data_IF_280823385126
#
_entry.id   IF_280823385126
#
_cell.length_a   1.000
_cell.length_b   1.000
_cell.length_c   1.000
_cell.angle_alpha   90.00
_cell.angle_beta   90.00
_cell.angle_gamma   90.00
#
_symmetry.space_group_name_H-M   'P 1'
#
loop_
_entity.id
_entity.type
_entity.pdbx_description
1 polymer ?
#
# COMPACT_ATOMS: atom_id res chain seq x y z
N UNK A 1 -16.69 -6.91 25.64
CA UNK A 1 -17.14 -7.86 25.07
C UNK A 1 -18.03 -6.14 23.83
N UNK A 2 -18.78 -5.50 25.28
CA UNK A 2 -19.93 -4.21 24.52
C UNK A 2 -18.66 -3.69 23.34
N UNK A 3 -17.53 -3.13 24.06
CA UNK A 3 -16.90 -2.20 23.06
C UNK A 3 -16.82 -2.62 21.73
N UNK A 4 -16.20 -4.28 21.63
CA UNK A 4 -16.23 -4.88 20.45
C UNK A 4 -17.23 -4.77 19.58
N UNK A 5 -18.79 -4.97 19.80
CA UNK A 5 -19.92 -5.02 19.63
C UNK A 5 -20.41 -3.66 18.80
N UNK A 6 -20.19 -2.65 19.94
CA UNK A 6 -20.06 -1.34 19.41
C UNK A 6 -19.03 -0.97 18.27
N UNK A 7 -18.02 -1.22 18.46
CA UNK A 7 -16.98 -1.43 17.19
C UNK A 7 -17.85 -1.95 15.99
N UNK A 8 -18.17 -2.81 15.68
CA UNK A 8 -18.90 -3.71 14.68
C UNK A 8 -19.86 -3.31 14.09
N UNK A 9 -20.72 -2.67 14.72
CA UNK A 9 -22.04 -1.80 14.24
C UNK A 9 -21.92 -0.21 14.23
N UNK A 10 -21.24 0.18 14.32
CA UNK A 10 -20.87 1.90 14.74
C UNK A 10 -20.70 2.12 12.77
N UNK A 11 -21.14 2.82 12.07
CA UNK A 11 -20.92 2.87 10.81
C UNK A 11 -19.43 4.28 10.64
N UNK A 12 -19.32 4.69 12.23
CA UNK A 12 -17.70 5.08 11.98
C UNK A 12 -16.67 4.42 12.47
N UNK A 13 -17.03 3.04 12.56
CA UNK A 13 -16.10 2.21 12.75
C UNK A 13 -15.03 1.86 11.17
N UNK A 14 -14.34 3.03 10.98
CA UNK A 14 -13.45 3.27 10.18
C UNK A 14 -12.14 2.24 10.42
N UNK A 15 -11.24 1.88 9.20
CA UNK A 15 -10.03 1.12 9.44
C UNK A 15 -8.81 2.18 8.55
N UNK A 16 -7.26 2.35 9.19
CA UNK A 16 -7.07 3.03 8.47
C UNK A 16 -6.19 2.37 7.22
N UNK A 17 -5.89 2.05 6.27
CA UNK A 17 -5.01 1.81 5.05
C UNK A 17 -3.79 2.61 4.59
N UNK A 18 -3.21 2.11 4.77
CA UNK A 18 -1.93 2.61 4.03
C UNK A 18 -1.45 1.92 2.76
N UNK A 19 -1.70 2.95 2.26
CA UNK A 19 -1.50 2.36 0.15
C UNK A 19 0.10 2.88 0.06
N UNK A 20 0.89 2.19 -0.84
CA UNK A 20 2.44 2.78 -0.95
C UNK A 20 2.39 2.11 -2.65
N UNK A 21 1.75 1.56 -3.39
CA UNK A 21 1.66 1.26 -4.64
C UNK A 21 0.99 1.65 -5.36
N UNK A 22 0.13 1.35 -6.45
CA UNK A 22 -1.29 1.22 -7.37
C UNK A 22 -2.36 2.06 -6.56
N UNK A 23 -1.87 1.84 -5.23
CA UNK A 23 -3.87 2.29 -4.44
C UNK A 23 -3.38 3.96 -4.55
N UNK A 24 -2.13 4.61 -4.43
CA UNK A 24 -2.00 5.57 -4.92
C UNK A 24 -2.53 6.23 -5.41
N UNK A 25 -3.01 5.85 -7.02
CA UNK A 25 -3.34 6.62 -7.78
C UNK A 25 -5.13 6.34 -7.58
N UNK A 26 -5.27 7.53 -7.45
CA UNK A 26 -6.15 8.49 -6.65
C UNK A 26 -7.69 7.75 -7.04
N UNK A 27 -7.65 8.04 -8.77
CA UNK A 27 -8.81 7.58 -9.77
C UNK A 27 -9.43 5.97 -9.57
N UNK A 28 -7.87 5.15 -9.66
CA UNK A 28 -8.45 3.99 -9.88
C UNK A 28 -8.77 3.52 -7.86
N UNK A 29 -8.03 4.10 -6.74
CA UNK A 29 -8.41 4.27 -5.92
C UNK A 29 -10.06 4.10 -4.99
N UNK A 30 -10.35 5.34 -6.04
CA UNK A 30 -11.60 5.69 -6.25
C UNK A 30 -12.65 5.02 -6.71
N UNK A 31 -12.55 4.12 -7.89
CA UNK A 31 -13.07 3.21 -8.52
C UNK A 31 -13.38 1.69 -7.64
N UNK A 32 -12.14 1.15 -7.11
CA UNK A 32 -11.82 0.12 -5.99
C UNK A 32 -12.53 0.91 -5.25
N UNK A 33 -12.60 1.53 -4.13
CA UNK A 33 -13.14 1.76 -2.92
C UNK A 33 -13.93 3.21 -2.75
N UNK A 34 -14.97 3.67 -3.41
CA UNK A 34 -15.81 4.27 -3.63
C UNK A 34 -15.96 5.64 -2.11
N UNK A 35 -15.95 4.45 -1.07
CA UNK A 35 -16.25 5.24 0.62
C UNK A 35 -15.01 5.54 0.81
N UNK A 36 -13.43 5.11 0.18
CA UNK A 36 -12.36 5.67 0.79
C UNK A 36 -12.61 6.82 1.22
N UNK A 37 -11.57 7.58 1.99
CA UNK A 37 -11.40 8.76 2.23
C UNK A 37 -10.14 8.63 2.45
N UNK A 38 -9.27 10.03 1.69
CA UNK A 38 -7.76 10.42 2.08
C UNK A 38 -7.71 10.98 2.77
N UNK A 39 -6.97 11.15 4.32
CA UNK A 39 -6.58 11.21 5.38
C UNK A 39 -5.21 12.27 5.25
N UNK A 40 -4.47 11.95 4.61
CA UNK A 40 -3.16 12.37 4.22
C UNK A 40 -2.21 11.77 3.82
N UNK A 41 -0.89 11.87 4.23
CA UNK A 41 0.42 11.47 3.92
C UNK A 41 1.27 11.30 4.61
N UNK A 42 2.15 10.26 4.85
CA UNK A 42 2.95 9.96 6.13
C UNK A 42 4.06 9.06 5.49
N UNK A 43 4.80 8.24 6.76
CA UNK A 43 6.02 7.10 5.96
C UNK A 43 5.80 6.45 7.45
N UNK A 44 6.51 5.28 6.89
CA UNK A 44 6.14 3.99 7.61
C UNK A 44 7.81 3.79 7.67
N UNK A 45 8.42 4.18 8.80
CA UNK A 45 9.88 3.80 9.23
C UNK A 45 10.04 2.38 8.96
N UNK A 46 11.71 2.36 8.69
CA UNK A 46 12.82 0.79 9.14
C UNK A 46 11.72 -0.23 8.30
N UNK A 47 11.31 0.26 6.57
CA UNK A 47 10.55 -0.56 5.86
C UNK A 47 11.28 0.45 4.69
N UNK A 48 11.35 -0.79 3.45
CA UNK A 48 11.92 -0.69 2.25
C UNK A 48 11.16 -1.04 1.12
N UNK A 49 11.01 -0.24 -0.35
CA UNK A 49 9.79 -0.77 -1.19
C UNK A 49 10.78 -1.59 -2.08
N UNK A 50 10.24 -1.99 -3.15
CA UNK A 50 10.68 -3.40 -3.56
C UNK A 50 9.56 -3.46 -4.70
N UNK A 51 10.41 -4.03 -5.60
CA UNK A 51 9.56 -4.54 -7.08
C UNK A 51 9.69 -6.68 -6.66
N UNK A 52 8.64 -6.99 -6.37
CA UNK A 52 8.71 -8.18 -6.49
C UNK A 52 7.25 -9.03 -7.38
N UNK A 53 7.79 -10.55 -7.84
CA UNK A 53 6.69 -11.49 -8.67
C UNK A 53 7.51 -12.57 -8.74
N UNK A 54 6.13 -13.08 -9.17
CA UNK A 54 7.24 -14.53 -9.96
C UNK A 54 6.73 -14.10 -11.43
N UNK A 55 6.35 -13.22 -12.34
CA UNK A 55 6.82 -12.84 -14.10
C UNK A 55 7.10 -11.46 -13.66
N UNK A 56 7.20 -11.19 -14.82
CA UNK A 56 7.29 -9.12 -14.91
C UNK A 56 5.73 -9.11 -15.10
N UNK A 57 4.50 -9.50 -15.58
CA UNK A 57 2.98 -9.21 -15.55
C UNK A 57 2.49 -8.83 -14.90
N UNK A 58 2.78 -9.80 -13.29
CA UNK A 58 2.52 -9.98 -11.91
C UNK A 58 3.82 -9.33 -11.08
N UNK A 59 4.75 -8.52 -11.65
CA UNK A 59 5.45 -7.94 -10.51
C UNK A 59 5.09 -6.23 -9.95
N UNK A 60 5.10 -6.56 -8.70
CA UNK A 60 4.24 -5.37 -8.12
C UNK A 60 5.29 -4.85 -6.93
N UNK A 61 4.69 -3.49 -6.36
CA UNK A 61 5.55 -3.01 -5.19
C UNK A 61 4.99 -3.85 -3.89
N UNK A 62 5.54 -4.21 -3.16
CA UNK A 62 6.03 -4.80 -2.11
C UNK A 62 6.63 -4.31 -0.74
N UNK A 63 7.30 -4.70 0.35
CA UNK A 63 8.00 -3.58 1.49
C UNK A 63 8.29 -4.68 2.29
N UNK A 64 9.46 -4.87 2.74
CA UNK A 64 9.86 -5.60 3.69
C UNK A 64 11.02 -4.74 5.11
N UNK A 65 11.18 -5.32 5.77
CA UNK A 65 12.46 -4.37 7.22
C UNK A 65 13.62 -3.98 6.99
N UNK A 66 13.91 -2.60 6.90
CA UNK A 66 15.43 -2.31 6.42
C UNK A 66 15.70 -1.50 7.11
N UNK A 67 16.12 -1.07 8.34
CA UNK A 67 16.41 -0.73 9.43
C UNK A 67 17.00 0.73 8.91
N UNK A 68 16.64 2.12 8.71
CA UNK A 68 17.18 3.33 8.34
C UNK A 68 16.43 3.84 7.25
N UNK A 69 15.72 3.04 6.46
CA UNK A 69 15.00 3.27 5.07
C UNK A 69 13.49 3.36 5.32
N UNK A 70 12.50 3.91 4.47
CA UNK A 70 11.78 4.48 4.75
C UNK A 70 10.25 4.27 3.48
N UNK A 71 9.28 3.84 3.97
CA UNK A 71 8.02 4.05 2.87
C UNK A 71 7.32 4.98 2.76
N UNK A 72 7.52 6.31 1.75
CA UNK A 72 6.18 6.75 1.88
C UNK A 72 5.11 6.30 1.51
N UNK A 73 3.84 6.71 2.28
CA UNK A 73 2.26 5.95 2.35
C UNK A 73 1.35 7.07 2.44
N UNK A 74 0.16 6.82 2.00
CA UNK A 74 -1.13 7.57 1.71
C UNK A 74 -1.78 7.09 2.49
N UNK A 75 -2.66 7.67 3.65
CA UNK A 75 -3.52 7.00 4.88
C UNK A 75 -4.82 7.11 4.54
N UNK A 76 -5.74 6.17 4.45
CA UNK A 76 -7.32 6.34 3.97
C UNK A 76 -8.04 5.44 5.03
N UNK A 77 -8.61 6.58 5.43
CA UNK A 77 -9.89 5.69 6.23
C UNK A 77 -10.79 4.82 5.63
N UNK A 78 -11.25 3.93 5.59
CA UNK A 78 -12.10 2.64 4.70
C UNK A 78 -12.99 1.79 5.37
N UNK A 79 -13.96 1.42 5.02
CA UNK A 79 -14.89 0.78 5.37
C UNK A 79 -14.83 -0.79 5.39
N UNK A 80 -15.49 -1.44 5.81
CA UNK A 80 -15.54 -2.99 5.79
C UNK A 80 -15.77 -3.42 4.30
N UNK A 81 -16.54 -2.67 3.59
CA UNK A 81 -16.73 -2.97 2.08
C UNK A 81 -15.59 -2.52 0.90
N UNK A 82 -14.91 -1.57 1.81
CA UNK A 82 -13.59 -1.15 1.08
C UNK A 82 -12.51 -2.35 1.44
N UNK A 83 -12.51 -2.92 2.41
CA UNK A 83 -10.80 -3.77 2.98
C UNK A 83 -11.62 -4.88 2.02
N UNK A 84 -12.70 -5.62 1.67
CA UNK A 84 -13.42 -6.03 1.18
C UNK A 84 -12.93 -6.67 -0.51
N UNK A 85 -12.90 -5.13 -0.92
CA UNK A 85 -12.57 -5.02 -2.30
C UNK A 85 -10.91 -4.51 -2.49
N UNK A 86 -10.23 -4.29 -1.23
CA UNK A 86 -8.50 -4.54 -1.59
C UNK A 86 -8.12 -5.73 -1.22
N UNK A 87 -8.55 -6.41 -0.26
CA UNK A 87 -8.10 -8.06 -0.38
C UNK A 87 -8.98 -8.48 -1.47
N UNK A 88 -9.75 -8.60 -2.06
CA UNK A 88 -9.87 -8.99 -3.58
C UNK A 88 -8.85 -8.56 -4.58
N UNK A 89 -8.56 -7.16 -4.24
CA UNK A 89 -7.62 -6.46 -5.27
C UNK A 89 -6.21 -6.95 -5.26
N UNK A 90 -5.73 -7.35 -3.80
CA UNK A 90 -4.29 -8.13 -3.77
C UNK A 90 -4.39 -9.40 -3.33
N UNK A 91 -5.36 -9.86 -3.93
CA UNK A 91 -5.61 -11.31 -3.99
C UNK A 91 -4.86 -12.20 -2.65
N UNK A 92 -5.32 -11.48 -1.56
CA UNK A 92 -5.39 -12.35 -0.46
C UNK A 92 -5.63 -13.46 -0.16
N UNK A 93 -6.57 -14.27 -0.84
CA UNK A 93 -7.28 -15.28 -1.14
C UNK A 93 -6.41 -16.42 -1.60
N UNK A 94 -5.45 -15.70 -2.53
CA UNK A 94 -4.61 -16.50 -3.14
C UNK A 94 -2.99 -16.78 -2.50
N UNK A 95 -3.05 -15.93 -1.59
CA UNK A 95 -1.85 -15.89 -0.73
C UNK A 95 -0.79 -14.96 -1.56
N UNK A 96 -1.30 -13.66 -2.43
CA UNK A 96 -0.07 -12.90 -2.95
C UNK A 96 0.50 -12.14 -1.73
N UNK A 97 -1.01 -11.47 -1.52
CA UNK A 97 -0.68 -10.57 -0.29
C UNK A 97 -0.87 -11.12 1.18
N UNK A 98 -0.62 -10.98 1.72
CA UNK A 98 -0.78 -10.73 3.62
C UNK A 98 -1.55 -8.99 4.16
N UNK A 99 -1.97 -9.26 4.87
CA UNK A 99 -2.44 -8.23 5.53
C UNK A 99 -1.65 -8.25 7.08
N UNK A 100 -0.73 -6.46 7.21
CA UNK A 100 0.09 -7.03 8.71
C UNK A 100 -0.67 -5.56 9.07
N UNK A 101 -0.25 -5.12 10.25
CA UNK A 101 -0.75 -3.81 11.02
C UNK A 101 0.58 -3.48 11.29
N UNK A 102 0.23 -2.08 11.02
CA UNK A 102 1.17 -0.79 11.54
C UNK A 102 0.88 0.37 11.74
N UNK A 103 2.17 0.96 11.90
CA UNK A 103 1.89 2.61 12.31
C UNK A 103 2.11 3.33 11.72
N UNK A 104 1.79 4.74 11.48
CA UNK A 104 2.75 5.79 10.99
C UNK A 104 2.27 7.27 11.40
N UNK A 105 2.88 8.03 10.95
CA UNK A 105 2.66 9.73 11.19
C UNK A 105 1.59 10.13 10.40
N UNK A 106 0.95 10.85 10.62
CA UNK A 106 0.26 10.91 9.25
C UNK A 106 0.18 12.81 9.29
N UNK A 107 0.77 13.74 8.28
CA UNK A 107 0.17 14.74 8.65
C UNK A 107 -1.26 15.33 8.90
N UNK A 108 -1.05 16.05 10.02
CA UNK A 108 -2.68 16.69 10.10
C UNK A 108 -3.00 15.69 11.13
N UNK A 109 -2.71 14.80 11.60
CA UNK A 109 -3.27 13.65 12.08
C UNK A 109 -2.99 12.94 13.15
N UNK A 110 -1.43 13.28 12.95
CA UNK A 110 -0.40 12.71 14.23
C UNK A 110 -0.33 11.17 14.15
N UNK A 111 -0.34 10.11 14.88
CA UNK A 111 0.30 8.91 15.08
C UNK A 111 -0.99 7.79 14.57
N UNK A 112 -1.46 7.59 13.38
CA UNK A 112 -1.96 6.47 13.43
C UNK A 112 -2.15 4.91 13.07
N UNK A 113 -2.56 3.99 13.58
CA UNK A 113 -2.67 2.53 13.52
C UNK A 113 -3.76 1.93 12.69
N UNK A 114 -3.30 1.21 12.06
CA UNK A 114 -3.68 0.59 10.78
C UNK A 114 -2.83 -0.64 10.08
N UNK A 115 -3.64 -0.72 8.93
CA UNK A 115 -2.86 -1.77 8.32
C UNK A 115 -2.21 -1.42 6.53
N UNK A 116 -1.61 -2.36 6.42
CA UNK A 116 -1.21 -2.81 4.85
C UNK A 116 -1.13 -4.07 4.36
N UNK A 117 -0.62 -4.09 2.63
CA UNK A 117 -0.46 -5.41 2.56
C UNK A 117 0.97 -5.71 2.20
N UNK A 118 1.40 -6.82 2.01
CA UNK A 118 2.70 -7.48 2.38
C UNK A 118 2.85 -8.59 1.60
N UNK A 119 3.73 -8.64 0.37
CA UNK A 119 3.77 -9.83 -0.78
C UNK A 119 4.27 -10.57 0.12
N UNK A 120 3.64 -12.00 0.07
CA UNK A 120 3.97 -13.00 0.60
C UNK A 120 5.52 -13.86 0.14
N UNK A 121 5.39 -14.24 -0.95
CA UNK A 121 7.07 -14.65 -1.90
C UNK A 121 6.81 -13.46 -3.15
N UNK A 122 8.29 -13.67 -3.44
CA UNK A 122 8.64 -12.34 -4.64
C UNK A 122 9.96 -12.96 -5.00
N UNK A 123 10.32 -13.00 -6.01
CA UNK A 123 11.57 -12.06 -6.37
C UNK A 123 11.45 -11.47 -7.41
N UNK A 124 13.04 -10.53 -7.32
CA UNK A 124 13.19 -9.40 -7.77
C UNK A 124 12.94 -9.32 -8.93
N UNK A 125 12.29 -8.68 -9.98
CA UNK A 125 11.80 -8.35 -11.02
C UNK A 125 11.07 -6.69 -11.60
N UNK A 126 11.29 -6.67 -13.02
CA UNK A 126 11.11 -5.48 -13.34
C UNK A 126 9.47 -5.57 -13.63
N UNK A 127 9.02 -4.25 -12.99
CA UNK A 127 7.40 -4.23 -13.46
C UNK A 127 6.77 -3.98 -14.98
N UNK A 128 6.08 -4.74 -15.14
CA UNK A 128 5.61 -3.94 -16.90
C UNK A 128 5.43 -2.56 -16.62
N UNK A 129 5.24 -1.69 -17.84
CA UNK A 129 4.98 -0.59 -18.10
C UNK A 129 4.03 -0.09 -17.48
N UNK A 130 3.21 -0.66 -17.78
CA UNK A 130 1.58 -0.40 -17.53
C UNK A 130 1.30 0.22 -15.84
N UNK A 131 1.87 -1.51 -14.90
CA UNK A 131 2.20 -1.46 -13.75
C UNK A 131 2.60 0.15 -13.15
N UNK A 132 3.90 0.21 -14.23
CA UNK A 132 4.94 1.05 -13.70
C UNK A 132 4.67 2.41 -13.92
N UNK A 133 3.85 2.97 -14.56
CA UNK A 133 2.98 4.34 -15.26
C UNK A 133 1.79 4.07 -14.46
N UNK A 134 1.52 3.60 -13.70
CA UNK A 134 -0.02 4.14 -12.69
C UNK A 134 0.62 3.78 -11.52
N UNK A 135 1.71 3.67 -10.73
CA UNK A 135 2.35 3.59 -9.80
C UNK A 135 2.78 5.34 -9.74
N UNK A 136 3.64 5.78 -10.92
CA UNK A 136 4.03 6.61 -11.18
C UNK A 136 2.93 7.96 -10.98
N UNK A 137 1.93 7.82 -12.07
CA UNK A 137 0.94 8.88 -11.83
C UNK A 137 0.61 8.75 -10.20
N UNK A 138 0.11 7.81 -9.46
CA UNK A 138 0.17 7.94 -7.85
C UNK A 138 0.55 8.76 -7.42
N UNK A 139 1.88 8.70 -8.37
CA UNK A 139 2.84 9.52 -6.81
C UNK A 139 2.76 10.95 -6.88
N UNK A 140 2.59 11.31 -8.33
CA UNK A 140 2.23 12.57 -8.70
C UNK A 140 0.88 12.82 -8.34
N UNK A 141 0.14 12.16 -8.22
CA UNK A 141 -1.33 12.38 -6.89
C UNK A 141 -1.61 12.86 -6.11
N UNK A 142 -0.42 12.30 -5.33
CA UNK A 142 -0.03 12.44 -3.85
C UNK A 142 1.42 13.44 -3.31
N UNK A 143 1.92 13.89 -4.38
CA UNK A 143 3.12 14.84 -4.37
C UNK A 143 4.11 13.87 -3.77
N UNK A 144 4.20 12.77 -4.28
CA UNK A 144 5.70 12.01 -3.21
C UNK A 144 6.78 12.42 -4.37
N UNK A 145 7.43 12.57 -3.54
CA UNK A 145 9.08 12.30 -4.59
C UNK A 145 9.04 11.12 -5.18
N UNK A 146 9.89 10.74 -5.97
CA UNK A 146 9.94 9.51 -6.93
C UNK A 146 11.03 8.77 -6.53
N UNK A 147 12.13 9.26 -5.87
CA UNK A 147 13.51 9.19 -5.97
C UNK A 147 13.56 7.77 -5.44
N UNK A 148 12.96 7.35 -3.87
CA UNK A 148 12.80 6.13 -3.56
C UNK A 148 12.06 5.34 -4.19
N UNK A 149 11.44 5.60 -5.36
CA UNK A 149 10.58 4.60 -6.47
C UNK A 149 11.46 3.99 -7.67
N UNK A 150 12.49 4.98 -7.76
CA UNK A 150 13.25 4.69 -8.56
C UNK A 150 14.76 4.00 -8.49
N UNK A 151 14.62 4.23 -7.17
CA UNK A 151 15.68 3.31 -6.34
C UNK A 151 14.98 2.00 -5.98
N UNK A 152 13.84 1.68 -5.98
CA UNK A 152 13.17 0.44 -6.08
C UNK A 152 13.47 -0.14 -7.63
N UNK A 153 13.17 0.15 -8.07
CA UNK A 153 13.45 -0.27 -10.06
C UNK A 153 15.10 -0.66 -10.12
N UNK A 154 16.02 0.30 -9.68
CA UNK A 154 17.26 -0.01 -9.67
C UNK A 154 17.86 -1.36 -9.33
N UNK A 155 17.27 -1.14 -8.04
CA UNK A 155 17.39 -2.78 -7.32
C UNK A 155 17.06 -3.94 -7.66
N UNK A 156 15.49 -4.28 -8.11
CA UNK A 156 15.15 -5.20 -9.32
C UNK A 156 15.77 -5.40 -10.69
N UNK A 157 16.30 -4.27 -11.08
CA UNK A 157 17.56 -4.30 -12.59
C UNK A 157 18.92 -4.80 -12.35
N UNK A 158 19.53 -4.44 -11.08
CA UNK A 158 20.45 -5.75 -10.48
C UNK A 158 20.60 -6.98 -9.81
N UNK A 159 18.94 -7.18 -9.95
CA UNK A 159 19.16 -8.64 -9.19
C UNK A 159 18.42 -9.01 -10.41
N UNK A 160 18.05 -8.92 -11.86
CA UNK A 160 17.45 -9.61 -12.81
C UNK A 160 18.38 -10.10 -13.68
N UNK A 161 19.42 -10.37 -13.73
CA UNK A 161 20.55 -10.80 -14.00
C UNK A 161 20.31 -12.10 -14.42
#
# INVERSE_FOLDING_TARGET
MEVKKEMENNPINMKIYFAYGSNLHLEQMKQRCPTAKLLGTGRIENYTLLFRGPCQEDTFLTVEPKQGSFVPVAAFSVKHSDVKALDDYEDVENNLYRIEAVSAEVTGHGMLSGFWYIMNDGQPRLPSDRYWNTVLEGYQDVSFDRALLDEARRECQQNDR
#
